data_IF_556747508939
#
_entry.id   IF_556747508939
#
_cell.length_a   1.000
_cell.length_b   1.000
_cell.length_c   1.000
_cell.angle_alpha   90.00
_cell.angle_beta   90.00
_cell.angle_gamma   90.00
#
_symmetry.space_group_name_H-M   'P 1'
#
loop_
_entity.id
_entity.type
_entity.pdbx_description
1 polymer ?
#
# COMPACT_ATOMS: atom_id res chain seq x y z
N UNK A 1 6.56 -14.43 -12.22
CA UNK A 1 7.50 -13.46 -11.95
C UNK A 1 7.57 -13.43 -10.49
N UNK A 2 8.99 -13.21 -10.00
CA UNK A 2 9.19 -13.91 -8.84
C UNK A 2 10.00 -12.35 -7.85
N UNK A 3 9.29 -12.52 -6.59
CA UNK A 3 9.54 -10.94 -5.82
C UNK A 3 10.99 -10.36 -5.60
N UNK A 4 11.34 -9.08 -5.46
CA UNK A 4 12.27 -8.67 -5.78
C UNK A 4 12.67 -9.25 -4.08
N UNK A 5 14.37 -9.27 -3.85
CA UNK A 5 14.63 -9.71 -2.59
C UNK A 5 14.39 -8.21 -1.34
N UNK A 6 14.48 -8.63 0.04
CA UNK A 6 14.17 -7.18 0.50
C UNK A 6 15.81 -6.27 0.45
N UNK A 7 16.49 -6.52 -0.04
CA UNK A 7 17.50 -5.88 -0.56
C UNK A 7 17.30 -5.13 -1.40
N UNK A 8 17.13 -5.97 -2.35
CA UNK A 8 16.36 -5.41 -3.83
C UNK A 8 15.39 -4.36 -4.44
N UNK A 9 14.67 -4.53 -3.29
CA UNK A 9 13.52 -3.78 -2.87
C UNK A 9 13.83 -2.52 -2.43
N UNK A 10 14.35 -2.65 -1.14
CA UNK A 10 14.78 -1.24 -0.13
C UNK A 10 15.50 -0.46 -0.98
N UNK A 11 16.59 -0.80 -2.17
CA UNK A 11 17.76 -0.24 -3.06
C UNK A 11 16.43 0.35 -3.86
N UNK A 12 15.89 -0.40 -4.42
CA UNK A 12 14.87 0.28 -5.18
C UNK A 12 14.10 1.37 -4.66
N UNK A 13 13.23 1.44 -3.21
CA UNK A 13 12.88 2.22 -2.71
C UNK A 13 13.37 3.62 -2.74
N UNK A 14 14.70 3.32 -2.19
CA UNK A 14 15.66 4.36 -1.96
C UNK A 14 15.91 5.25 -3.05
N UNK A 15 15.87 4.41 -4.50
CA UNK A 15 16.34 5.19 -5.92
C UNK A 15 14.84 5.52 -5.89
N UNK A 16 13.55 5.16 -5.66
CA UNK A 16 12.67 5.71 -5.98
C UNK A 16 12.17 7.60 -5.97
N UNK A 17 13.19 7.36 -3.63
CA UNK A 17 12.85 8.51 -3.23
C UNK A 17 13.66 9.46 -3.84
N UNK A 18 14.77 9.75 -4.20
CA UNK A 18 15.94 10.17 -4.97
C UNK A 18 14.68 10.98 -6.45
N UNK A 19 14.65 10.10 -6.72
CA UNK A 19 14.22 10.64 -8.11
C UNK A 19 12.76 11.56 -7.78
N UNK A 20 12.09 11.22 -7.05
CA UNK A 20 11.11 12.20 -6.68
C UNK A 20 11.65 13.25 -6.02
N UNK A 21 13.01 13.21 -5.33
CA UNK A 21 13.21 14.61 -5.06
C UNK A 21 13.84 15.48 -5.92
N UNK A 22 14.69 14.73 -6.83
CA UNK A 22 14.69 15.53 -8.05
C UNK A 22 14.26 16.02 -8.78
N UNK A 23 12.87 15.39 -9.09
CA UNK A 23 11.66 16.09 -9.51
C UNK A 23 11.74 15.27 -11.04
N UNK A 24 12.59 13.98 -11.33
CA UNK A 24 13.45 13.32 -12.19
C UNK A 24 12.46 11.98 -12.15
N UNK A 25 11.09 11.69 -12.45
CA UNK A 25 10.87 10.45 -12.59
C UNK A 25 10.02 10.35 -14.04
N UNK A 26 11.10 9.70 -15.03
CA UNK A 26 10.51 9.38 -16.41
C UNK A 26 9.46 8.19 -16.32
N UNK A 27 8.27 8.28 -16.81
CA UNK A 27 7.33 7.44 -16.90
C UNK A 27 6.79 7.01 -15.66
N UNK A 28 6.76 7.83 -14.66
CA UNK A 28 6.06 7.78 -13.27
C UNK A 28 6.57 6.54 -12.36
N UNK A 29 7.81 6.15 -12.60
CA UNK A 29 7.90 4.99 -12.50
C UNK A 29 7.91 5.15 -10.32
N UNK A 30 9.06 6.07 -10.44
CA UNK A 30 8.99 6.04 -8.72
C UNK A 30 7.86 6.53 -8.40
N UNK A 31 6.66 7.77 -8.95
CA UNK A 31 5.04 7.49 -8.22
C UNK A 31 4.75 6.02 -7.83
N UNK A 32 4.76 5.09 -9.26
CA UNK A 32 4.49 4.34 -9.00
C UNK A 32 4.50 3.42 -8.52
N UNK A 33 5.72 2.98 -7.98
CA UNK A 33 7.03 2.13 -6.87
C UNK A 33 6.27 1.65 -5.79
N UNK A 34 6.69 3.70 -5.49
CA UNK A 34 6.64 3.90 -3.75
C UNK A 34 4.62 4.10 -3.57
N UNK A 35 3.95 4.26 -4.06
CA UNK A 35 2.25 4.18 -4.00
C UNK A 35 2.32 2.67 -3.74
N UNK A 36 2.61 1.61 -4.40
CA UNK A 36 2.04 0.38 -4.74
C UNK A 36 2.79 -0.45 -3.63
N UNK A 37 4.35 -0.11 -3.08
CA UNK A 37 4.68 -0.37 -1.90
C UNK A 37 4.10 0.29 -0.37
N UNK A 38 3.51 1.32 -0.70
CA UNK A 38 2.82 2.10 0.16
C UNK A 38 1.64 0.89 0.56
N UNK A 39 0.86 1.07 -0.04
CA UNK A 39 -0.79 -0.09 -0.21
C UNK A 39 -0.31 -1.51 -0.40
N UNK A 40 0.62 -1.83 -0.99
CA UNK A 40 0.81 -3.39 -0.47
C UNK A 40 0.40 -3.53 1.00
N UNK A 41 1.73 -2.82 1.69
CA UNK A 41 1.56 -3.34 3.09
C UNK A 41 0.49 -3.22 3.72
N UNK A 42 -0.68 -2.57 3.91
CA UNK A 42 -1.75 -3.01 4.49
C UNK A 42 -2.90 -3.98 4.07
N UNK A 43 -2.98 -4.41 2.54
CA UNK A 43 -3.27 -5.40 1.97
C UNK A 43 -2.49 -6.80 2.09
N UNK A 44 -1.08 -7.02 2.81
CA UNK A 44 -0.46 -7.73 3.40
C UNK A 44 -1.03 -8.28 4.82
N UNK A 45 -0.91 -7.11 5.88
CA UNK A 45 -1.72 -7.18 7.35
C UNK A 45 -3.44 -7.60 6.67
N UNK A 46 -3.90 -7.31 5.81
CA UNK A 46 -5.25 -7.86 5.86
C UNK A 46 -5.21 -9.49 5.97
N UNK A 47 -3.99 -9.89 4.60
CA UNK A 47 -4.15 -11.52 4.47
C UNK A 47 -3.95 -12.02 5.93
N UNK A 48 -2.85 -11.68 6.69
CA UNK A 48 -2.35 -12.07 7.81
C UNK A 48 -3.85 -11.99 8.48
N UNK A 49 -4.24 -10.93 9.25
CA UNK A 49 -5.49 -11.02 9.65
C UNK A 49 -6.41 -11.59 9.26
N UNK A 50 -6.71 -12.04 7.92
CA UNK A 50 -8.34 -12.76 7.60
C UNK A 50 -7.32 -13.90 7.60
N UNK A 51 -6.15 -14.79 6.97
CA UNK A 51 -5.53 -16.16 7.42
C UNK A 51 -6.03 -16.67 8.94
N UNK A 52 -5.51 -15.77 9.71
CA UNK A 52 -5.69 -16.34 10.97
C UNK A 52 -7.23 -16.21 11.53
N UNK A 53 -7.71 -15.28 11.03
CA UNK A 53 -9.24 -15.54 11.33
C UNK A 53 -9.60 -16.73 10.76
N UNK A 54 -9.82 -17.01 9.89
CA UNK A 54 -10.54 -18.68 8.99
C UNK A 54 -9.56 -19.95 9.62
N UNK A 55 -8.76 -19.55 10.28
CA UNK A 55 -7.63 -20.85 10.18
C UNK A 55 -7.63 -21.10 11.94
N UNK A 56 -7.51 -20.04 12.72
CA UNK A 56 -7.37 -19.90 14.03
C UNK A 56 -9.03 -19.83 15.13
N UNK A 57 -9.66 -19.50 14.54
CA UNK A 57 -10.68 -19.03 15.84
C UNK A 57 -11.88 -17.87 15.02
N UNK A 58 -12.76 -17.79 14.82
CA UNK A 58 -13.32 -16.87 14.44
C UNK A 58 -13.87 -16.43 16.04
N UNK A 59 -13.12 -15.77 16.93
CA UNK A 59 -13.49 -14.94 17.73
C UNK A 59 -14.13 -13.56 17.62
N UNK A 60 -15.13 -13.06 18.14
CA UNK A 60 -15.27 -11.70 18.10
C UNK A 60 -14.16 -10.60 18.28
N UNK A 61 -12.94 -10.71 18.65
CA UNK A 61 -12.06 -10.09 18.69
C UNK A 61 -11.24 -10.23 17.13
N UNK A 62 -11.51 -11.14 17.01
CA UNK A 62 -10.28 -11.51 15.08
C UNK A 62 -11.31 -10.37 14.43
N UNK A 63 -12.77 -11.07 14.32
CA UNK A 63 -13.56 -10.50 13.34
C UNK A 63 -13.94 -8.66 13.44
N UNK A 64 -13.86 -8.27 15.11
CA UNK A 64 -13.47 -6.64 14.76
C UNK A 64 -12.10 -6.19 14.12
N UNK A 65 -10.78 -6.96 14.38
CA UNK A 65 -9.59 -6.86 13.91
C UNK A 65 -9.74 -6.41 12.00
N UNK A 66 -10.57 -7.31 11.82
CA UNK A 66 -10.32 -7.96 10.33
C UNK A 66 -11.48 -6.63 9.67
N UNK A 67 -12.33 -6.29 10.29
CA UNK A 67 -13.11 -5.28 9.81
C UNK A 67 -12.75 -4.05 10.40
N UNK A 68 -11.87 -3.87 11.27
CA UNK A 68 -11.42 -2.27 10.90
C UNK A 68 -9.97 -2.43 10.49
N UNK A 69 -9.31 -3.39 10.00
CA UNK A 69 -8.12 -3.36 8.58
C UNK A 69 -8.83 -2.93 7.78
N UNK A 70 -10.18 -3.93 7.05
CA UNK A 70 -10.57 -3.07 6.21
C UNK A 70 -10.81 -1.81 6.10
N UNK A 71 -11.56 -1.38 6.95
CA UNK A 71 -12.03 0.02 6.90
C UNK A 71 -11.11 1.03 6.80
N UNK A 72 -9.88 0.53 7.00
CA UNK A 72 -8.32 1.43 7.21
C UNK A 72 -7.84 1.53 5.92
N UNK A 73 -8.03 0.07 5.10
CA UNK A 73 -7.89 0.21 3.72
C UNK A 73 -8.95 1.23 3.00
N UNK A 74 -9.82 0.68 3.55
CA UNK A 74 -10.81 1.71 2.27
C UNK A 74 -10.63 3.24 2.52
N UNK A 75 -10.45 3.83 3.72
CA UNK A 75 -9.99 5.03 4.02
C UNK A 75 -8.63 5.28 3.07
N UNK A 76 -7.43 4.89 3.42
CA UNK A 76 -6.28 5.21 2.32
C UNK A 76 -6.45 5.06 0.86
N UNK A 77 -7.39 4.27 0.66
CA UNK A 77 -7.76 3.89 -1.33
C UNK A 77 -8.72 5.21 -1.58
N UNK A 78 -9.55 5.70 -0.77
CA UNK A 78 -10.44 6.99 -0.43
C UNK A 78 -9.63 7.89 -0.70
N UNK A 79 -8.77 8.08 -0.06
CA UNK A 79 -7.79 9.19 0.66
C UNK A 79 -7.05 9.43 -0.74
N UNK A 80 -6.36 8.52 -1.36
CA UNK A 80 -5.17 8.14 -2.62
C UNK A 80 -6.05 8.78 -3.74
N UNK A 81 -7.38 8.23 -3.90
CA UNK A 81 -8.15 8.48 -5.54
C UNK A 81 -8.75 10.49 -5.24
N UNK A 82 -8.80 11.17 -3.61
CA UNK A 82 -8.54 12.61 -3.77
C UNK A 82 -7.87 13.39 -4.07
N UNK A 83 -6.73 12.62 -3.67
CA UNK A 83 -5.66 13.20 -4.16
C UNK A 83 -5.18 13.40 -5.60
N UNK A 84 -5.45 12.15 -6.29
CA UNK A 84 -5.52 12.09 -7.81
C UNK A 84 -5.90 13.32 -8.32
N UNK A 85 -7.30 13.64 -8.26
CA UNK A 85 -8.62 14.25 -8.54
C UNK A 85 -7.71 15.59 -8.53
N UNK A 86 -7.05 16.13 -7.04
CA UNK A 86 -6.19 17.10 -7.00
C UNK A 86 -5.53 17.54 -7.74
N UNK A 87 -4.56 16.69 -8.05
CA UNK A 87 -3.66 16.72 -8.82
C UNK A 87 -3.81 16.79 -10.39
N UNK A 88 -4.86 16.40 -10.43
CA UNK A 88 -5.43 16.92 -12.18
C UNK A 88 -6.07 18.30 -12.30
N UNK A 89 -6.50 19.02 -10.96
CA UNK A 89 -7.21 20.11 -11.26
C UNK A 89 -8.63 20.21 -11.82
N UNK A 90 -9.16 18.68 -11.00
CA UNK A 90 -10.26 18.72 -11.47
C UNK A 90 -11.14 18.83 -10.31
N UNK A 91 -11.23 20.28 -9.68
CA UNK A 91 -11.87 20.45 -8.69
C UNK A 91 -13.34 21.02 -8.76
#
# INVERSE_FOLDING_TARGET
>A
MSKPTEIELKTAIIAAETMKEHDKDPFFIAKSLLNHNYRLKYYEELLKIADHYMNHGQAEQQHMALLHCIDKIKDIESHIAKQDIESFGLE
#
